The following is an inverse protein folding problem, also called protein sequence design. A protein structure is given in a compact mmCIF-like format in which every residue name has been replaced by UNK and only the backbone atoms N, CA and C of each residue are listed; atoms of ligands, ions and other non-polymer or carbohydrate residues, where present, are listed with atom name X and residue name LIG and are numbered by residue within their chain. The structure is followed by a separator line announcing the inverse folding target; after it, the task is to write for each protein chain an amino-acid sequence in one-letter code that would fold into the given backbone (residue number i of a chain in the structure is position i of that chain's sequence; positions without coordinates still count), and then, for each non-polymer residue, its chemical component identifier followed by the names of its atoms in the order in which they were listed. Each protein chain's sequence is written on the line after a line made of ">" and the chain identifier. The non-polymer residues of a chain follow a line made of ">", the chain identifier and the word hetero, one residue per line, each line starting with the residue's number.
data_IF_150594739205
#
_entry.id   IF_150594739205
#
_cell.length_a   1.000
_cell.length_b   1.000
_cell.length_c   1.000
_cell.angle_alpha   90.00
_cell.angle_beta   90.00
_cell.angle_gamma   90.00
#
_symmetry.space_group_name_H-M   'P 1'
#
loop_
_entity.id
_entity.type
_entity.pdbx_description
1 polymer ?
#
# COMPACT_ATOMS: atom_id res chain seq x y z
N UNK A 1 2.98 3.40 11.99
CA UNK A 1 2.40 3.28 10.71
C UNK A 1 1.69 3.94 10.14
N UNK A 2 1.88 5.14 9.00
CA UNK A 2 1.25 6.06 8.23
C UNK A 2 0.68 4.88 7.25
N UNK A 3 -0.93 5.49 7.09
CA UNK A 3 -1.48 4.74 6.35
C UNK A 3 -2.51 5.83 5.49
N UNK A 4 -2.34 5.98 4.20
CA UNK A 4 -2.99 7.24 3.66
C UNK A 4 -3.51 6.27 2.50
N UNK A 5 -5.02 6.45 2.46
CA UNK A 5 -6.17 5.81 1.79
C UNK A 5 -5.78 6.88 0.55
N UNK A 6 -6.64 5.59 -0.49
CA UNK A 6 -6.69 6.48 -2.27
C UNK A 6 -7.48 7.38 -2.08
N UNK A 7 -7.32 8.49 -2.66
CA UNK A 7 -8.36 9.44 -2.90
C UNK A 7 -8.85 10.64 -2.17
N UNK A 8 -8.11 10.29 -0.79
CA UNK A 8 -7.95 11.70 0.24
C UNK A 8 -7.18 12.51 0.05
N UNK A 9 -7.60 13.56 0.78
CA UNK A 9 -6.43 15.09 0.48
C UNK A 9 -4.97 14.67 0.67
N UNK A 10 -5.05 14.12 1.68
CA UNK A 10 -3.64 13.48 1.88
C UNK A 10 -2.55 12.98 0.93
N UNK A 11 -3.47 11.70 0.51
CA UNK A 11 -3.17 11.24 -0.85
C UNK A 11 -2.37 12.05 -1.82
N UNK A 12 -3.28 13.03 -2.46
CA UNK A 12 -3.22 13.61 -3.58
C UNK A 12 -1.99 14.54 -2.98
N UNK A 13 -1.91 14.88 -1.91
CA UNK A 13 -0.35 16.12 -1.38
C UNK A 13 0.58 14.83 -0.98
N UNK A 14 0.38 13.82 -1.17
CA UNK A 14 1.23 12.88 -1.28
C UNK A 14 2.22 12.62 -2.68
N UNK A 15 1.06 12.25 -3.33
CA UNK A 15 1.50 12.01 -5.08
C UNK A 15 2.29 13.12 -5.65
N UNK A 16 2.08 14.36 -5.32
CA UNK A 16 2.30 15.72 -5.36
C UNK A 16 3.43 15.91 -5.53
N UNK A 17 3.93 15.52 -3.94
CA UNK A 17 5.69 15.61 -3.72
C UNK A 17 6.24 14.73 -3.67
N UNK A 18 5.67 13.67 -4.25
CA UNK A 18 6.59 12.35 -3.87
C UNK A 18 7.77 11.99 -5.11
N UNK A 19 8.77 11.62 -5.30
CA UNK A 19 10.04 11.75 -6.12
C UNK A 19 9.26 10.72 -7.16
N UNK A 20 8.80 9.76 -7.11
CA UNK A 20 8.38 8.54 -7.79
C UNK A 20 6.75 8.44 -7.87
N UNK A 21 6.14 9.65 -9.09
CA UNK A 21 4.76 9.61 -9.52
C UNK A 21 3.95 8.13 -9.62
N UNK A 22 2.76 8.14 -9.04
CA UNK A 22 1.77 7.01 -9.42
C UNK A 22 1.80 6.49 -10.65
N UNK A 23 2.01 7.08 -12.07
CA UNK A 23 2.03 6.15 -13.08
C UNK A 23 3.68 5.77 -13.08
N UNK A 24 4.87 6.32 -12.70
CA UNK A 24 6.00 5.71 -12.63
C UNK A 24 6.41 4.44 -11.88
N UNK A 25 5.37 4.04 -11.08
CA UNK A 25 5.07 3.81 -9.85
C UNK A 25 4.39 1.95 -10.31
N UNK A 26 2.97 2.78 -11.51
CA UNK A 26 2.45 1.53 -12.23
C UNK A 26 3.72 1.05 -13.10
N UNK A 27 4.48 1.31 -13.60
CA UNK A 27 5.25 1.06 -14.49
C UNK A 27 6.28 0.11 -14.08
N UNK A 28 7.01 0.26 -13.08
CA UNK A 28 7.67 -0.64 -12.17
C UNK A 28 6.62 -1.69 -11.85
N UNK A 29 5.78 -1.60 -10.76
CA UNK A 29 5.16 -2.78 -10.80
C UNK A 29 5.01 -3.71 -11.71
N UNK A 30 4.73 -3.78 -13.37
CA UNK A 30 4.14 -4.48 -14.43
C UNK A 30 5.31 -5.09 -14.43
N UNK A 31 6.97 -3.92 -14.78
CA UNK A 31 8.09 -4.60 -14.89
C UNK A 31 8.32 -5.84 -13.87
N UNK A 32 8.03 -4.97 -12.30
CA UNK A 32 8.52 -6.98 -11.52
C UNK A 32 8.02 -7.42 -11.94
N UNK A 33 6.82 -7.41 -12.55
CA UNK A 33 5.75 -8.81 -12.82
C UNK A 33 6.17 -9.56 -13.46
N UNK A 34 6.92 -8.85 -15.03
CA UNK A 34 7.37 -9.61 -15.81
C UNK A 34 8.53 -10.42 -15.88
N UNK A 35 9.14 -10.04 -14.54
CA UNK A 35 10.82 -10.55 -14.27
C UNK A 35 10.17 -11.60 -13.47
N UNK A 36 8.83 -11.50 -12.55
CA UNK A 36 8.91 -12.74 -11.27
C UNK A 36 7.77 -13.69 -11.55
N UNK A 37 7.09 -13.62 -12.94
CA UNK A 37 6.24 -14.64 -13.50
C UNK A 37 4.85 -14.38 -12.05
N UNK A 38 4.91 -13.93 -11.53
CA UNK A 38 4.11 -13.31 -10.53
C UNK A 38 2.78 -13.28 -10.91
N UNK A 39 1.25 -13.24 -11.41
CA UNK A 39 0.13 -12.69 -11.12
C UNK A 39 -0.37 -11.83 -10.85
N UNK A 40 -0.72 -10.62 -10.90
CA UNK A 40 -1.80 -10.28 -9.94
C UNK A 40 -3.12 -10.24 -10.31
N UNK A 41 -3.83 -10.67 -9.21
CA UNK A 41 -5.44 -10.91 -9.21
C UNK A 41 -6.03 -9.47 -8.71
N UNK A 42 -5.48 -8.54 -8.99
CA UNK A 42 -5.72 -6.92 -8.00
C UNK A 42 -5.94 -5.67 -8.84
N UNK A 43 -6.57 -4.74 -7.72
CA UNK A 43 -7.16 -3.57 -8.51
C UNK A 43 -5.81 -2.78 -8.48
N UNK A 44 -6.20 -1.13 -9.31
CA UNK A 44 -5.33 -0.19 -8.93
C UNK A 44 -5.14 0.14 -7.72
N UNK A 45 -4.20 0.33 -6.93
CA UNK A 45 -3.85 1.11 -6.04
C UNK A 45 -4.60 1.28 -4.82
N UNK A 46 -4.53 0.03 -3.59
CA UNK A 46 -5.19 1.21 -2.26
C UNK A 46 -4.69 1.80 -1.43
N UNK A 47 -3.57 1.95 -0.85
CA UNK A 47 -2.85 2.87 0.12
C UNK A 47 -1.48 2.84 -0.17
N UNK A 48 -1.05 4.03 -0.08
CA UNK A 48 0.64 4.52 0.68
C UNK A 48 0.77 3.74 1.93
N UNK A 49 1.75 3.38 2.66
CA UNK A 49 2.45 2.98 3.91
C UNK A 49 3.78 3.25 4.15
N UNK A 50 3.78 4.11 4.87
CA UNK A 50 5.68 4.33 5.14
C UNK A 50 6.42 4.63 3.75
N UNK A 51 5.63 6.04 3.33
CA UNK A 51 5.92 5.97 1.86
C UNK A 51 6.17 4.59 0.78
N UNK A 52 6.05 3.72 1.17
CA UNK A 52 5.76 2.94 -0.42
C UNK A 52 4.14 3.17 -0.62
N UNK A 53 3.94 2.94 -2.21
CA UNK A 53 3.20 2.40 -2.81
C UNK A 53 2.34 1.47 -3.30
N UNK A 54 1.57 1.04 -2.60
CA UNK A 54 0.64 -1.06 -2.30
C UNK A 54 -0.02 -1.00 -3.20
N UNK A 55 0.27 -2.35 -3.76
CA UNK A 55 -0.88 -2.67 -5.25
C UNK A 55 -1.28 -4.36 -4.61
N UNK A 56 -2.43 -3.93 -3.43
CA UNK A 56 -2.84 -5.59 -3.32
C UNK A 56 -3.63 -6.05 -3.99
N UNK A 57 -3.80 -7.47 -4.47
CA UNK A 57 -5.39 -8.07 -4.75
C UNK A 57 -6.03 -8.30 -3.83
N UNK A 58 -5.45 -8.49 -1.83
CA UNK A 58 -6.54 -8.60 -1.15
C UNK A 58 -6.78 -7.48 0.15
N UNK A 59 -7.78 -6.89 0.32
CA UNK A 59 -8.19 -6.35 1.52
C UNK A 59 -9.21 -6.89 1.99
N UNK A 60 -9.40 -7.40 3.38
CA UNK A 60 -10.46 -7.89 3.84
C UNK A 60 -10.50 -7.00 5.29
N UNK A 61 -12.21 -6.17 5.03
CA UNK A 61 -12.15 -5.31 5.89
C UNK A 61 -13.49 -5.95 7.40
N UNK A 62 -13.52 -7.55 7.13
CA UNK A 62 -14.25 -7.91 8.37
C UNK A 62 -13.58 -8.53 9.47
N UNK A 63 -12.22 -8.31 9.06
CA UNK A 63 -11.54 -8.67 10.40
C UNK A 63 -10.66 -7.41 10.61
N UNK A 64 -10.04 -7.12 12.15
CA UNK A 64 -9.24 -6.46 12.46
C UNK A 64 -7.65 -6.90 11.85
N UNK A 65 -7.51 -7.49 10.79
CA UNK A 65 -6.43 -8.32 9.99
C UNK A 65 -6.78 -7.49 8.74
N UNK A 66 -5.30 -6.68 8.48
CA UNK A 66 -5.77 -6.96 6.98
C UNK A 66 -4.13 -7.03 6.36
N UNK A 67 -4.61 -8.45 5.74
CA UNK A 67 -3.99 -8.92 4.73
C UNK A 67 -3.46 -7.81 4.06
N UNK A 68 -1.80 -7.66 3.99
CA UNK A 68 -1.13 -6.88 2.67
C UNK A 68 -0.46 -7.48 2.19
N UNK A 69 -1.20 -8.39 1.02
CA UNK A 69 -0.42 -8.99 -0.02
C UNK A 69 -0.17 -8.35 -1.66
N UNK A 70 0.61 -8.19 -1.88
CA UNK A 70 0.86 -7.60 -3.20
C UNK A 70 2.44 -7.15 -3.14
N UNK A 71 2.33 -6.26 -4.23
CA UNK A 71 3.19 -5.45 -4.52
C UNK A 71 3.41 -4.15 -4.25
N UNK A 72 4.73 -3.95 -3.46
CA UNK A 72 5.09 -2.54 -3.02
C UNK A 72 6.56 -2.20 -4.15
N UNK A 73 6.11 -0.69 -4.14
CA UNK A 73 6.83 0.35 -4.61
C UNK A 73 7.22 1.68 -3.83
N UNK A 74 8.58 1.70 -3.42
CA UNK A 74 9.16 2.91 -2.88
C UNK A 74 8.78 4.05 -3.37
N UNK A 75 8.04 5.02 -2.89
CA UNK A 75 7.68 6.18 -3.33
C UNK A 75 9.09 6.92 -3.51
N UNK A 76 10.14 6.89 -2.77
CA UNK A 76 11.39 7.76 -3.13
C UNK A 76 12.73 7.46 -3.94
N UNK A 77 12.77 5.84 -3.47
CA UNK A 77 13.47 5.10 -4.34
C UNK A 77 13.41 4.46 -5.80
N UNK A 78 12.07 4.03 -5.80
CA UNK A 78 11.03 3.42 -6.72
C UNK A 78 11.51 1.72 -7.11
N UNK A 79 12.44 1.34 -5.61
CA UNK A 79 12.20 -0.26 -5.25
C UNK A 79 11.08 -0.66 -5.58
N UNK A 80 11.04 -1.73 -6.32
CA UNK A 80 9.78 -2.73 -6.46
C UNK A 80 10.26 -4.29 -5.18
N UNK A 81 9.46 -4.43 -4.72
CA UNK A 81 9.44 -5.62 -3.45
C UNK A 81 7.89 -5.85 -3.71
N UNK A 82 8.27 -7.64 -3.35
CA UNK A 82 6.85 -8.34 -2.75
C UNK A 82 6.76 -8.83 -1.44
N UNK A 83 5.25 -7.92 -0.80
CA UNK A 83 5.15 -7.61 0.47
C UNK A 83 4.01 -9.35 0.87
N UNK A 84 4.35 -9.96 1.78
CA UNK A 84 3.08 -10.85 2.34
C UNK A 84 3.19 -10.91 3.90
N UNK A 85 2.57 -9.53 4.34
CA UNK A 85 2.25 -9.12 5.85
C UNK A 85 0.52 -9.39 6.18
N UNK A 86 0.54 -9.48 7.56
CA UNK A 86 -0.91 -9.70 8.01
C UNK A 86 -0.40 -8.12 9.39
N UNK A 87 -0.97 -7.71 8.87
CA UNK A 87 -1.18 -6.22 9.65
C UNK A 87 -2.29 -6.47 10.37
N UNK A 88 -2.21 -6.82 11.70
CA UNK A 88 -3.28 -6.22 12.88
C UNK A 88 -3.46 -4.87 12.97
N UNK A 89 -4.62 -4.48 12.07
CA UNK A 89 -5.02 -3.03 12.41
C UNK A 89 -5.72 -2.90 13.68
N UNK A 90 -4.81 -2.79 14.89
CA UNK A 90 -5.37 -2.65 16.31
C UNK A 90 -6.39 -1.08 15.92
N UNK A 91 -7.58 -2.17 16.86
CA UNK A 91 -8.82 -0.83 15.88
C UNK A 91 -7.94 0.49 17.36
N UNK A 92 -8.05 1.24 16.93
CA UNK A 92 -8.01 2.95 17.62
C UNK A 92 -8.51 2.66 19.27
N UNK A 93 -8.06 2.15 20.14
CA UNK A 93 -9.17 1.77 21.29
C UNK A 93 -10.16 3.23 21.18
N UNK A 94 -11.17 2.95 20.94
CA UNK A 94 -12.47 3.82 20.95
C UNK A 94 -12.79 3.95 22.92
N UNK A 95 -11.86 2.86 23.30
CA UNK A 95 -12.17 3.36 24.64
C UNK A 95 -10.73 3.20 25.65
N UNK A 96 -10.61 4.91 25.95
CA UNK A 96 -10.31 4.91 27.06
C UNK A 96 -10.41 4.68 28.03
N UNK A 97 -10.06 3.94 28.12
CA UNK A 97 -10.10 3.35 30.01
C UNK A 97 -8.88 3.96 30.97
N UNK A 98 -9.67 5.15 31.19
CA UNK A 98 -8.86 5.89 32.72
C UNK A 98 -9.02 4.50 33.46
N UNK A 99 -7.34 4.20 34.05
CA UNK A 99 -6.79 3.94 34.87
C UNK A 99 -8.29 3.10 36.05
#
# INVERSE_FOLDING_TARGET
>A
MEVIEYNTPEFKEYIKNAPISLDKAWELQLKYLSDTNKEIVGSPLFFIINDKYLFTPYYNPKIPEVRIEGIVIDSITGDASYISETIKLKPKSQFGWKK
#
